data_IF_769856152822
#
_entry.id   IF_769856152822
#
_cell.length_a   1.000
_cell.length_b   1.000
_cell.length_c   1.000
_cell.angle_alpha   90.00
_cell.angle_beta   90.00
_cell.angle_gamma   90.00
#
_symmetry.space_group_name_H-M   'P 1'
#
loop_
_entity.id
_entity.type
_entity.pdbx_description
1 polymer ?
#
# COMPACT_ATOMS: atom_id res chain seq x y z
N UNK A 1 -2.78 15.40 -16.94
CA UNK A 1 -3.91 14.71 -16.44
C UNK A 1 -4.98 15.08 -17.34
N UNK A 2 -5.62 14.02 -17.53
CA UNK A 2 -6.62 13.71 -18.63
C UNK A 2 -8.34 14.13 -17.61
N UNK A 3 -8.85 15.42 -17.97
CA UNK A 3 -9.93 15.89 -17.41
C UNK A 3 -10.97 14.66 -16.53
N UNK A 4 -11.31 13.69 -17.20
CA UNK A 4 -11.83 12.65 -16.30
C UNK A 4 -11.37 11.77 -15.53
N UNK A 5 -9.63 11.39 -15.67
CA UNK A 5 -8.88 11.19 -14.68
C UNK A 5 -9.14 12.11 -13.75
N UNK A 6 -8.40 13.65 -13.58
CA UNK A 6 -8.70 14.44 -12.82
C UNK A 6 -9.77 14.55 -11.66
N UNK A 7 -11.69 14.33 -12.16
CA UNK A 7 -12.52 14.28 -11.59
C UNK A 7 -12.85 12.63 -11.02
N UNK A 8 -11.91 11.76 -11.47
CA UNK A 8 -11.98 10.06 -10.58
C UNK A 8 -11.05 10.27 -9.42
N UNK A 9 -10.14 11.15 -9.53
CA UNK A 9 -8.64 11.46 -8.43
C UNK A 9 -10.02 12.23 -7.11
N UNK A 10 -10.66 13.34 -8.03
CA UNK A 10 -11.12 14.27 -6.61
C UNK A 10 -12.14 13.66 -6.12
N UNK A 11 -12.84 12.95 -6.50
CA UNK A 11 -14.32 11.82 -6.31
C UNK A 11 -13.47 10.76 -5.35
N UNK A 12 -12.46 10.05 -5.71
CA UNK A 12 -11.82 8.78 -4.84
C UNK A 12 -11.61 9.59 -3.51
N UNK A 13 -11.15 10.94 -3.32
CA UNK A 13 -10.74 11.21 -2.13
C UNK A 13 -11.51 11.54 -1.31
N UNK A 14 -13.30 11.95 -1.77
CA UNK A 14 -14.21 12.18 -0.98
C UNK A 14 -14.62 10.67 -0.62
N UNK A 15 -14.64 9.61 -1.85
CA UNK A 15 -15.15 8.41 -1.26
C UNK A 15 -14.59 7.74 0.01
N UNK A 16 -13.31 7.62 -0.36
CA UNK A 16 -12.27 7.01 0.84
C UNK A 16 -12.30 7.97 2.19
N UNK A 17 -12.21 8.94 2.27
CA UNK A 17 -12.17 9.45 3.18
C UNK A 17 -13.71 9.63 4.07
N UNK A 18 -15.23 9.60 3.36
CA UNK A 18 -16.29 8.92 3.56
C UNK A 18 -16.28 7.70 4.20
N UNK A 19 -15.61 6.78 3.57
CA UNK A 19 -15.41 5.46 4.49
C UNK A 19 -14.40 5.11 5.58
N UNK A 20 -13.46 6.00 5.31
CA UNK A 20 -12.67 5.93 6.40
C UNK A 20 -13.37 6.34 7.90
N UNK A 21 -14.08 7.79 7.68
CA UNK A 21 -14.56 8.74 8.74
C UNK A 21 -15.63 7.80 9.18
N UNK A 22 -16.43 7.07 8.60
CA UNK A 22 -17.28 6.58 9.28
C UNK A 22 -16.95 4.82 9.69
N UNK A 23 -15.95 4.55 9.16
CA UNK A 23 -15.33 3.55 9.96
C UNK A 23 -14.45 3.56 11.34
N UNK A 24 -14.26 4.91 11.29
CA UNK A 24 -13.33 5.71 12.53
C UNK A 24 -14.37 5.79 13.53
N UNK A 25 -15.70 6.27 12.81
CA UNK A 25 -16.86 6.69 13.94
C UNK A 25 -17.24 5.40 14.76
N UNK A 26 -17.56 4.09 14.08
CA UNK A 26 -17.82 2.43 14.37
C UNK A 26 -16.15 2.22 15.61
N UNK A 27 -15.48 2.64 15.05
CA UNK A 27 -14.19 1.93 16.03
C UNK A 27 -14.29 2.83 17.36
N UNK A 28 -14.15 4.13 17.32
CA UNK A 28 -14.36 5.35 18.75
C UNK A 28 -15.43 5.03 19.59
N UNK A 29 -16.69 4.66 18.61
CA UNK A 29 -17.85 4.34 19.44
C UNK A 29 -18.34 2.89 19.69
N UNK A 30 -17.79 1.93 19.45
CA UNK A 30 -17.58 0.53 19.87
C UNK A 30 -18.09 0.44 21.61
N UNK A 31 -17.36 1.01 22.38
CA UNK A 31 -17.54 0.96 23.41
C UNK A 31 -18.72 1.31 24.62
N UNK A 32 -19.97 1.72 23.65
CA UNK A 32 -21.36 2.63 24.05
C UNK A 32 -22.34 1.36 23.33
N UNK A 33 -22.21 0.35 22.46
CA UNK A 33 -22.63 -0.39 21.84
C UNK A 33 -22.31 -1.76 21.15
N UNK A 34 -23.42 -2.71 21.44
CA UNK A 34 -22.89 -3.62 20.65
C UNK A 34 -23.23 -3.79 19.53
N UNK A 35 -22.06 -4.44 18.75
CA UNK A 35 -22.59 -4.61 17.21
C UNK A 35 -23.34 -6.23 17.33
N UNK A 36 -24.30 -6.44 16.33
CA UNK A 36 -24.79 -7.59 16.56
C UNK A 36 -23.63 -8.94 15.76
N UNK A 37 -23.81 -9.83 16.51
CA UNK A 37 -23.05 -11.10 16.33
C UNK A 37 -22.92 -11.45 14.98
N UNK A 38 -24.62 -11.52 14.13
CA UNK A 38 -24.85 -11.79 13.31
C UNK A 38 -23.90 -11.53 11.95
N UNK A 39 -23.93 -10.30 12.08
CA UNK A 39 -23.41 -9.17 10.67
C UNK A 39 -21.74 -9.85 10.48
N UNK A 40 -20.79 -9.77 11.96
CA UNK A 40 -19.61 -10.05 12.34
C UNK A 40 -19.30 -11.38 11.93
N UNK A 41 -19.89 -12.07 11.97
CA UNK A 41 -20.02 -13.72 11.69
C UNK A 41 -19.61 -13.81 9.74
N UNK A 42 -20.30 -13.17 9.57
CA UNK A 42 -20.95 -13.33 8.28
C UNK A 42 -19.85 -12.54 7.54
N UNK A 43 -18.79 -11.44 7.87
CA UNK A 43 -17.95 -11.10 7.00
C UNK A 43 -16.87 -12.18 7.63
N UNK A 44 -16.52 -12.43 8.88
CA UNK A 44 -15.70 -13.63 9.40
C UNK A 44 -15.83 -14.75 8.67
N UNK A 45 -16.70 -15.56 8.18
CA UNK A 45 -17.29 -16.69 7.16
C UNK A 45 -16.71 -16.38 5.88
N UNK A 46 -16.90 -14.88 5.01
CA UNK A 46 -16.53 -14.46 3.90
C UNK A 46 -15.01 -14.42 3.97
N UNK A 47 -14.17 -14.21 4.64
CA UNK A 47 -12.83 -14.15 5.05
C UNK A 47 -12.09 -15.26 5.19
N UNK A 48 -12.61 -16.16 6.10
CA UNK A 48 -12.52 -17.61 6.09
C UNK A 48 -12.04 -18.25 4.69
N UNK A 49 -13.13 -18.07 3.75
CA UNK A 49 -13.11 -18.50 2.54
C UNK A 49 -12.79 -17.97 1.73
N UNK A 50 -11.54 -16.82 1.97
CA UNK A 50 -10.54 -16.36 1.51
C UNK A 50 -9.21 -16.73 1.61
N UNK A 51 -9.32 -17.68 2.68
CA UNK A 51 -7.45 -18.21 3.09
C UNK A 51 -7.12 -17.37 4.56
N UNK A 52 -8.24 -16.19 4.91
CA UNK A 52 -7.58 -15.47 6.00
C UNK A 52 -8.40 -15.94 7.07
N UNK A 53 -7.71 -15.66 8.46
CA UNK A 53 -8.68 -15.76 9.86
C UNK A 53 -8.72 -14.45 10.45
N UNK A 54 -9.62 -13.94 10.75
CA UNK A 54 -9.74 -12.64 11.58
C UNK A 54 -10.19 -12.98 12.75
N UNK A 55 -9.79 -12.46 13.52
CA UNK A 55 -10.24 -12.72 15.24
C UNK A 55 -11.27 -11.74 15.45
N UNK A 56 -12.74 -12.35 16.50
CA UNK A 56 -13.69 -11.60 16.55
C UNK A 56 -13.59 -10.66 17.08
N UNK A 57 -12.25 -10.12 17.89
CA UNK A 57 -12.10 -9.41 19.23
C UNK A 57 -11.16 -8.26 18.53
N UNK A 58 -11.02 -8.43 17.06
CA UNK A 58 -10.34 -7.55 16.46
C UNK A 58 -11.42 -6.26 15.38
N UNK A 59 -11.71 -5.54 16.07
CA UNK A 59 -13.13 -4.71 15.49
C UNK A 59 -12.18 -3.78 13.59
N UNK A 60 -10.98 -3.46 14.03
CA UNK A 60 -10.38 -2.67 12.99
C UNK A 60 -10.30 -3.81 11.85
N UNK A 61 -9.78 -5.06 12.20
CA UNK A 61 -9.77 -6.23 10.71
C UNK A 61 -11.18 -6.18 10.19
N UNK A 62 -12.34 -6.02 11.05
CA UNK A 62 -13.57 -6.69 10.40
C UNK A 62 -14.26 -5.46 9.67
N UNK A 63 -13.62 -3.77 10.62
CA UNK A 63 -14.24 -3.19 9.27
C UNK A 63 -13.53 -2.71 8.58
N UNK A 64 -12.00 -2.81 8.19
CA UNK A 64 -11.19 -3.35 6.82
C UNK A 64 -11.78 -4.18 5.73
N UNK A 65 -12.17 -5.18 5.98
CA UNK A 65 -12.97 -6.39 5.41
C UNK A 65 -14.59 -6.07 4.78
N UNK A 66 -15.07 -4.93 5.86
CA UNK A 66 -16.57 -4.67 5.58
C UNK A 66 -16.76 -4.02 4.04
N UNK A 67 -18.07 -4.16 3.68
CA UNK A 67 -18.35 -3.14 2.40
C UNK A 67 -18.95 -2.29 3.32
N UNK A 68 -18.53 -0.91 2.46
CA UNK A 68 -19.75 0.44 3.09
C UNK A 68 -20.90 0.20 3.48
N UNK A 69 -21.51 -0.77 2.81
CA UNK A 69 -22.98 -0.53 3.21
C UNK A 69 -23.23 -1.14 4.74
N UNK A 70 -21.93 -2.21 5.13
CA UNK A 70 -21.79 -3.12 6.03
C UNK A 70 -21.21 -1.85 7.19
N UNK A 71 -20.93 -0.80 6.80
CA UNK A 71 -20.16 0.18 7.57
C UNK A 71 -21.08 0.91 8.26
N UNK A 72 -22.01 1.49 7.12
CA UNK A 72 -23.21 2.32 7.65
C UNK A 72 -23.75 1.31 8.49
N UNK A 73 -24.26 0.46 8.81
CA UNK A 73 -25.48 -0.45 9.39
C UNK A 73 -24.71 -0.29 11.16
N UNK A 74 -23.53 -0.81 10.92
CA UNK A 74 -22.60 -0.60 12.25
C UNK A 74 -22.97 0.67 12.75
N UNK A 75 -22.87 1.60 11.98
CA UNK A 75 -22.50 3.19 12.49
C UNK A 75 -24.26 3.40 12.69
N UNK A 76 -25.16 3.07 12.30
CA UNK A 76 -26.90 3.36 12.62
C UNK A 76 -27.19 2.17 14.16
N UNK A 77 -26.51 1.03 13.86
CA UNK A 77 -26.52 0.07 15.11
C UNK A 77 -26.01 0.93 16.62
N UNK A 78 -24.34 1.37 16.40
CA UNK A 78 -24.19 2.25 17.57
C UNK A 78 -24.77 3.45 18.16
N UNK A 79 -25.61 3.86 16.82
CA UNK A 79 -26.05 4.88 17.48
C UNK A 79 -27.40 5.05 17.66
N UNK A 80 -27.79 3.68 17.91
CA UNK A 80 -29.73 3.65 18.35
C UNK A 80 -29.63 3.92 19.89
N UNK A 81 -30.67 4.85 19.58
CA UNK A 81 -31.32 5.32 21.10
C UNK A 81 -30.52 6.80 21.29
N UNK A 82 -29.55 7.44 20.11
CA UNK A 82 -29.19 8.70 20.33
C UNK A 82 -29.78 9.79 19.40
N UNK A 83 -29.54 11.01 19.47
CA UNK A 83 -29.92 11.84 18.58
C UNK A 83 -29.50 12.04 17.20
N UNK A 84 -28.46 11.32 16.95
CA UNK A 84 -27.65 11.46 15.68
C UNK A 84 -28.02 9.65 14.81
N UNK A 85 -29.07 8.83 15.40
CA UNK A 85 -29.06 7.71 14.72
C UNK A 85 -29.92 8.60 13.52
N UNK A 86 -30.89 9.06 13.57
CA UNK A 86 -32.02 10.20 12.48
C UNK A 86 -30.88 10.17 11.46
N UNK A 87 -29.84 11.64 11.86
CA UNK A 87 -28.84 11.83 10.85
C UNK A 87 -28.03 10.58 9.70
N UNK A 88 -27.63 9.29 10.80
CA UNK A 88 -26.78 8.63 10.43
C UNK A 88 -27.99 7.42 9.27
N UNK A 89 -29.07 7.58 9.51
CA UNK A 89 -30.09 6.84 8.67
C UNK A 89 -30.15 8.09 7.15
N UNK A 90 -30.19 9.16 7.44
CA UNK A 90 -30.54 10.16 6.57
C UNK A 90 -29.44 10.22 5.37
N UNK A 91 -28.05 9.88 6.16
CA UNK A 91 -26.74 9.82 5.22
C UNK A 91 -26.81 8.81 4.60
N UNK A 92 -27.12 7.60 5.11
CA UNK A 92 -27.03 6.34 4.37
C UNK A 92 -28.23 6.61 3.17
N UNK A 93 -29.13 7.05 3.61
CA UNK A 93 -30.77 6.74 2.25
C UNK A 93 -29.89 8.34 1.30
N UNK A 94 -29.37 9.22 2.05
CA UNK A 94 -28.21 10.35 0.55
C UNK A 94 -27.23 9.45 -0.36
N UNK A 95 -26.46 9.02 0.50
CA UNK A 95 -25.81 7.83 -0.12
C UNK A 95 -26.32 6.98 -1.21
N UNK A 96 -26.84 6.11 -0.59
CA UNK A 96 -28.22 5.47 -1.88
C UNK A 96 -28.48 6.15 -2.56
N UNK A 97 -29.22 7.58 -2.31
CA UNK A 97 -29.89 7.94 -3.24
C UNK A 97 -29.33 8.75 -4.79
N UNK A 98 -27.70 8.88 -4.52
CA UNK A 98 -27.00 9.72 -5.67
C UNK A 98 -26.05 8.42 -5.72
N UNK A 99 -26.05 6.93 -5.03
CA UNK A 99 -25.35 5.95 -5.54
C UNK A 99 -24.23 6.17 -5.38
N UNK A 100 -23.43 6.31 -4.30
CA UNK A 100 -21.79 6.07 -4.00
C UNK A 100 -21.14 4.63 -3.62
N UNK A 101 -22.55 3.95 -3.95
CA UNK A 101 -21.67 2.04 -4.02
C UNK A 101 -21.39 1.89 -5.02
N UNK A 102 -22.24 2.56 -6.41
CA UNK A 102 -21.40 2.44 -7.44
C UNK A 102 -20.40 3.12 -7.94
N UNK A 103 -20.63 4.09 -7.53
CA UNK A 103 -18.99 5.65 -7.52
C UNK A 103 -18.13 4.45 -6.78
N UNK A 104 -17.60 4.06 -5.97
CA UNK A 104 -17.27 3.62 -4.69
C UNK A 104 -16.16 2.17 -5.90
N UNK A 105 -17.09 1.48 -6.03
CA UNK A 105 -16.77 0.73 -6.96
C UNK A 105 -16.24 1.06 -8.60
N UNK A 106 -16.54 2.14 -9.30
CA UNK A 106 -15.95 2.82 -10.35
C UNK A 106 -14.85 3.14 -10.19
N UNK A 107 -14.33 4.07 -8.75
CA UNK A 107 -13.00 4.42 -8.41
C UNK A 107 -12.25 4.02 -8.56
N UNK A 108 -12.27 2.45 -7.70
CA UNK A 108 -11.57 0.95 -7.64
C UNK A 108 -11.27 0.30 -8.90
N UNK A 109 -11.98 0.22 -10.01
CA UNK A 109 -11.71 0.06 -11.14
C UNK A 109 -11.14 1.16 -12.36
N UNK A 110 -9.94 0.89 -12.53
CA UNK A 110 -10.17 2.21 -13.69
C UNK A 110 -10.42 2.05 -14.91
N UNK A 111 -10.83 0.71 -15.21
CA UNK A 111 -10.41 0.46 -16.58
C UNK A 111 -12.69 0.61 -16.78
N UNK A 112 -13.15 0.93 -15.92
CA UNK A 112 -14.36 1.37 -15.59
C UNK A 112 -14.81 3.04 -16.25
N UNK A 113 -15.69 3.13 -17.39
CA UNK A 113 -16.38 4.72 -17.46
C UNK A 113 -16.43 5.45 -15.96
N UNK A 114 -16.00 6.17 -16.48
CA UNK A 114 -16.26 7.24 -15.46
C UNK A 114 -16.72 8.82 -15.89
N UNK A 115 -18.26 8.43 -15.74
CA UNK A 115 -19.11 9.91 -15.99
C UNK A 115 -18.59 10.68 -14.74
N UNK A 116 -18.78 12.14 -15.14
CA UNK A 116 -18.16 13.29 -14.69
C UNK A 116 -19.17 13.58 -13.49
N UNK A 117 -21.17 13.04 -13.63
CA UNK A 117 -21.86 13.00 -12.32
C UNK A 117 -21.52 12.52 -11.17
N UNK A 118 -20.72 11.21 -11.05
CA UNK A 118 -19.96 11.05 -10.14
C UNK A 118 -19.51 11.61 -9.41
N UNK A 119 -18.55 12.67 -9.97
CA UNK A 119 -17.59 14.04 -9.42
C UNK A 119 -18.78 14.78 -7.81
N UNK A 120 -19.95 15.23 -8.94
CA UNK A 120 -21.17 16.02 -8.30
C UNK A 120 -21.61 15.44 -7.43
N UNK A 121 -22.25 13.88 -7.50
CA UNK A 121 -22.84 13.47 -6.47
C UNK A 121 -22.07 13.15 -5.61
N UNK A 122 -20.62 12.82 -5.49
CA UNK A 122 -19.75 13.11 -4.42
C UNK A 122 -19.75 14.15 -3.88
N UNK A 123 -19.51 15.24 -4.41
CA UNK A 123 -19.01 16.74 -4.10
C UNK A 123 -20.51 17.05 -2.90
N UNK A 124 -22.00 16.91 -3.79
CA UNK A 124 -23.34 16.71 -2.74
C UNK A 124 -23.25 16.15 -1.59
N UNK A 125 -22.51 14.55 -1.16
CA UNK A 125 -22.74 14.20 -0.25
C UNK A 125 -21.82 14.60 1.12
N UNK A 126 -20.71 15.14 0.32
CA UNK A 126 -19.57 15.89 1.15
C UNK A 126 -19.85 17.49 1.31
N UNK A 127 -20.80 17.83 1.31
CA UNK A 127 -21.38 19.58 1.07
C UNK A 127 -22.26 19.35 1.83
N UNK A 128 -22.61 18.24 2.44
CA UNK A 128 -24.22 18.11 2.98
C UNK A 128 -24.38 18.80 4.72
N UNK A 129 -24.85 19.46 5.06
CA UNK A 129 -25.23 19.54 6.36
C UNK A 129 -25.01 18.21 7.05
N UNK A 130 -25.72 16.90 7.02
CA UNK A 130 -25.59 15.53 7.56
C UNK A 130 -24.21 15.34 7.77
N UNK A 131 -23.16 15.86 7.22
CA UNK A 131 -21.27 15.77 7.59
C UNK A 131 -21.67 16.60 8.59
N UNK A 132 -21.44 17.72 9.11
CA UNK A 132 -20.98 18.76 10.25
C UNK A 132 -21.60 17.93 11.19
N UNK A 133 -23.36 17.73 11.11
CA UNK A 133 -24.28 17.37 12.19
C UNK A 133 -23.52 15.78 12.89
N UNK A 134 -22.79 15.02 12.41
CA UNK A 134 -21.91 13.88 12.50
C UNK A 134 -20.75 13.87 12.95
N UNK A 135 -20.21 15.17 12.82
CA UNK A 135 -18.61 15.43 12.55
C UNK A 135 -17.64 14.92 12.16
N UNK A 136 -18.41 15.01 10.99
CA UNK A 136 -17.42 13.70 9.69
C UNK A 136 -16.51 14.99 9.11
N UNK A 137 -16.29 15.73 9.43
CA UNK A 137 -15.30 17.32 9.07
C UNK A 137 -14.14 17.02 8.32
N UNK A 138 -13.83 15.48 8.23
CA UNK A 138 -12.36 15.39 7.16
C UNK A 138 -12.99 14.84 5.80
N UNK A 139 -14.22 14.81 5.89
CA UNK A 139 -14.57 14.31 4.51
C UNK A 139 -15.43 15.88 3.64
N UNK A 140 -15.30 17.18 4.38
CA UNK A 140 -15.55 18.34 4.42
C UNK A 140 -14.20 18.63 3.51
N UNK A 141 -12.92 18.27 4.19
CA UNK A 141 -11.81 18.81 4.55
C UNK A 141 -11.36 18.20 3.06
N UNK A 142 -11.76 16.78 2.33
CA UNK A 142 -11.60 15.90 1.60
C UNK A 142 -11.81 17.13 0.28
N UNK A 143 -13.30 17.23 0.44
CA UNK A 143 -13.67 18.16 -0.82
C UNK A 143 -13.28 19.42 -1.01
N UNK A 144 -12.84 20.28 -0.04
CA UNK A 144 -11.94 21.29 -0.05
C UNK A 144 -10.70 21.15 -0.74
N UNK A 145 -9.78 20.00 -0.32
CA UNK A 145 -8.68 20.29 -0.76
C UNK A 145 -8.99 19.72 -2.28
N UNK A 146 -9.92 18.64 -2.45
CA UNK A 146 -10.31 18.02 -4.17
C UNK A 146 -10.82 19.47 -4.81
N UNK A 147 -11.53 20.63 -4.71
CA UNK A 147 -11.69 21.86 -5.35
C UNK A 147 -10.45 22.47 -5.55
N UNK A 148 -9.55 22.64 -4.47
CA UNK A 148 -8.18 23.63 -4.46
C UNK A 148 -7.43 22.95 -5.28
N UNK A 149 -7.59 21.55 -5.85
CA UNK A 149 -6.24 20.71 -6.32
C UNK A 149 -5.21 20.27 -5.59
N UNK A 150 -5.19 20.63 -3.99
CA UNK A 150 -4.49 20.07 -3.28
C UNK A 150 -4.08 18.78 -3.43
N UNK A 151 -4.02 17.87 -4.39
CA UNK A 151 -4.02 16.26 -4.66
C UNK A 151 -2.10 16.31 -3.63
N UNK A 152 -2.86 15.56 -2.75
CA UNK A 152 -1.17 15.14 -2.02
C UNK A 152 -1.08 13.90 -2.77
N UNK A 153 0.60 14.54 -3.10
CA UNK A 153 1.34 13.66 -4.05
C UNK A 153 1.52 12.49 -2.84
N UNK A 154 1.75 11.59 -3.27
CA UNK A 154 2.43 10.49 -2.39
C UNK A 154 3.76 10.83 -1.67
N UNK A 155 3.79 10.40 -0.38
CA UNK A 155 4.81 11.50 0.60
C UNK A 155 6.42 10.57 -0.16
N UNK A 156 7.41 11.78 -0.38
CA UNK A 156 8.58 11.19 -0.95
C UNK A 156 9.29 10.65 -0.05
N UNK A 157 8.46 9.90 0.93
CA UNK A 157 9.69 8.72 1.97
C UNK A 157 8.64 7.87 1.24
N UNK A 158 7.57 7.85 0.33
CA UNK A 158 7.53 6.20 0.33
C UNK A 158 8.06 5.68 -1.23
N UNK A 159 8.91 6.76 -1.86
CA UNK A 159 10.26 6.44 -2.91
C UNK A 159 11.31 5.89 -2.22
N UNK A 160 11.33 6.01 -0.96
CA UNK A 160 12.93 5.69 -0.35
C UNK A 160 12.37 4.58 0.92
N UNK A 161 11.14 4.31 1.07
CA UNK A 161 10.86 3.15 1.99
C UNK A 161 10.37 2.37 1.83
N UNK A 162 10.84 1.31 0.74
CA UNK A 162 10.87 0.11 0.46
C UNK A 162 10.35 -1.20 1.44
N UNK A 163 9.75 -1.07 2.23
CA UNK A 163 9.39 -1.25 3.87
C UNK A 163 9.41 -2.90 3.68
N UNK A 164 8.96 -3.26 2.44
CA UNK A 164 9.22 -4.83 2.05
C UNK A 164 10.39 -5.38 1.79
N UNK A 165 11.34 -4.50 1.57
CA UNK A 165 12.83 -5.05 0.92
C UNK A 165 13.40 -4.96 2.18
N UNK A 166 14.39 -5.90 2.10
CA UNK A 166 15.51 -6.81 3.11
C UNK A 166 16.43 -5.97 3.12
N UNK A 167 16.74 -5.67 4.39
CA UNK A 167 18.02 -4.64 4.43
C UNK A 167 19.09 -4.71 3.79
N UNK A 168 20.31 -3.87 2.97
CA UNK A 168 21.02 -4.30 2.45
C UNK A 168 22.07 -2.46 2.33
N UNK A 169 23.25 -3.03 1.74
CA UNK A 169 24.42 -2.53 2.00
C UNK A 169 24.87 -2.42 0.19
N UNK A 170 23.90 -2.72 -0.77
CA UNK A 170 24.81 -2.84 -1.78
C UNK A 170 24.52 -1.23 -2.68
N UNK A 171 25.80 -1.00 -3.71
CA UNK A 171 25.83 0.13 -3.98
C UNK A 171 24.88 1.08 -4.64
N UNK A 172 24.54 1.54 -4.79
CA UNK A 172 23.60 2.54 -5.60
C UNK A 172 23.15 2.43 -7.12
N UNK A 173 24.56 2.49 -7.68
CA UNK A 173 24.87 2.36 -8.78
C UNK A 173 25.62 1.29 -9.32
N UNK A 174 25.25 0.81 -10.57
CA UNK A 174 25.99 -0.48 -10.94
C UNK A 174 26.19 0.10 -12.60
N UNK A 175 27.45 -0.04 -13.31
CA UNK A 175 27.43 0.01 -14.46
C UNK A 175 26.97 -0.49 -15.30
N UNK A 176 26.17 -1.76 -15.18
CA UNK A 176 25.59 -2.36 -15.90
C UNK A 176 23.55 -2.28 -15.56
N UNK A 177 23.06 -1.63 -14.98
CA UNK A 177 22.09 -1.03 -14.39
C UNK A 177 21.36 -0.66 -15.51
N UNK A 178 21.69 0.06 -16.56
CA UNK A 178 20.69 0.53 -17.53
C UNK A 178 20.75 -0.69 -18.51
N UNK A 179 21.12 -1.54 -18.97
CA UNK A 179 21.74 -2.62 -20.16
C UNK A 179 21.18 -3.52 -19.61
N UNK A 180 20.69 -4.36 -18.44
CA UNK A 180 20.58 -5.58 -17.80
C UNK A 180 21.09 -6.68 -18.31
N UNK A 181 21.54 -7.54 -17.49
CA UNK A 181 22.13 -9.04 -17.85
C UNK A 181 21.30 -9.55 -19.08
N UNK A 182 21.79 -9.57 -20.29
CA UNK A 182 21.36 -10.82 -21.00
C UNK A 182 21.70 -11.95 -20.82
N UNK A 183 20.72 -12.87 -21.05
CA UNK A 183 21.30 -14.38 -21.44
C UNK A 183 21.74 -15.29 -19.81
N UNK A 184 21.51 -14.65 -18.40
CA UNK A 184 22.42 -15.41 -17.68
C UNK A 184 21.19 -16.00 -16.37
N UNK A 185 19.56 -16.47 -17.32
CA UNK A 185 19.18 -17.02 -16.52
C UNK A 185 19.61 -18.31 -15.81
N UNK A 186 20.07 -18.83 -16.47
CA UNK A 186 20.90 -20.08 -15.89
C UNK A 186 21.57 -19.76 -14.53
N UNK A 187 22.62 -18.92 -14.60
CA UNK A 187 23.67 -19.04 -13.42
C UNK A 187 22.73 -18.27 -12.38
N UNK A 188 21.65 -17.50 -12.59
CA UNK A 188 20.75 -17.02 -11.87
C UNK A 188 19.57 -18.42 -11.03
N UNK A 189 19.84 -19.06 -11.56
CA UNK A 189 18.65 -20.40 -11.26
C UNK A 189 19.89 -21.28 -10.64
N UNK A 190 21.16 -21.53 -10.86
CA UNK A 190 22.00 -22.37 -10.01
C UNK A 190 22.28 -21.64 -8.68
N UNK A 191 22.61 -19.87 -8.86
CA UNK A 191 22.66 -19.03 -7.48
C UNK A 191 21.51 -19.56 -6.91
N UNK A 192 20.23 -19.11 -6.98
CA UNK A 192 19.02 -19.57 -6.40
C UNK A 192 19.32 -20.97 -5.41
N UNK A 193 19.34 -22.39 -6.23
CA UNK A 193 19.22 -23.39 -6.17
C UNK A 193 20.51 -23.91 -4.84
N UNK A 194 21.44 -23.03 -4.99
CA UNK A 194 22.46 -23.06 -4.11
C UNK A 194 22.89 -21.90 -2.82
N UNK A 195 21.69 -21.18 -2.80
CA UNK A 195 21.65 -20.11 -1.65
C UNK A 195 20.75 -20.66 -0.51
N UNK A 196 19.35 -21.34 -1.63
CA UNK A 196 18.40 -21.62 -1.03
C UNK A 196 18.36 -22.58 0.43
N UNK A 197 19.76 -23.48 0.03
CA UNK A 197 20.00 -24.05 0.73
C UNK A 197 20.76 -23.69 1.92
N UNK A 198 20.50 -23.79 3.33
CA UNK A 198 20.77 -23.38 4.86
C UNK A 198 21.98 -24.41 5.16
N UNK A 199 22.51 -24.95 4.62
CA UNK A 199 23.60 -25.75 4.90
C UNK A 199 24.99 -25.06 4.11
N UNK A 200 24.87 -24.32 2.99
CA UNK A 200 25.82 -23.74 1.95
C UNK A 200 26.18 -22.04 2.41
N UNK A 201 27.14 -22.30 3.44
CA UNK A 201 27.35 -21.11 4.22
C UNK A 201 29.05 -20.47 3.20
N UNK A 202 29.28 -21.07 2.38
CA UNK A 202 30.54 -20.49 1.65
C UNK A 202 29.94 -20.65 -0.01
N UNK A 203 29.70 -19.76 -0.70
CA UNK A 203 29.99 -20.07 -2.08
C UNK A 203 30.78 -19.34 -2.98
N UNK A 204 31.76 -19.85 -3.66
CA UNK A 204 32.97 -19.42 -4.20
C UNK A 204 32.36 -19.05 -5.94
N UNK A 205 32.30 -17.74 -6.72
CA UNK A 205 32.16 -17.85 -8.13
C UNK A 205 33.74 -18.04 -8.38
N UNK A 206 33.85 -18.51 -9.77
CA UNK A 206 35.45 -18.74 -10.40
C UNK A 206 34.48 -18.43 -11.70
N UNK A 207 35.86 -17.33 -12.70
CA UNK A 207 35.50 -17.95 -13.76
C UNK A 207 36.58 -16.32 -14.09
N UNK A 208 36.74 -16.80 -15.73
CA UNK A 208 37.21 -15.64 -16.44
C UNK A 208 37.46 -14.16 -15.70
N UNK A 209 38.74 -13.01 -16.20
CA UNK A 209 38.33 -11.84 -15.92
C UNK A 209 37.55 -11.08 -16.85
N UNK A 210 36.96 -10.30 -16.40
CA UNK A 210 36.03 -9.49 -17.76
C UNK A 210 34.60 -10.36 -17.85
N UNK A 211 34.70 -11.16 -17.47
CA UNK A 211 33.25 -11.93 -17.48
C UNK A 211 31.97 -11.58 -17.16
N UNK A 212 32.06 -10.39 -16.16
CA UNK A 212 30.90 -9.75 -15.34
C UNK A 212 30.44 -10.78 -14.05
N UNK A 213 31.40 -11.13 -13.66
CA UNK A 213 30.93 -12.12 -11.96
C UNK A 213 30.60 -11.15 -11.32
N UNK A 214 30.72 -9.70 -10.66
CA UNK A 214 30.75 -9.18 -9.78
C UNK A 214 29.13 -8.43 -9.87
N UNK A 215 29.04 -7.97 -11.55
CA UNK A 215 27.50 -7.79 -11.84
C UNK A 215 26.73 -8.36 -11.94
N UNK A 216 26.94 -10.20 -12.03
CA UNK A 216 26.22 -11.27 -11.70
C UNK A 216 25.61 -11.13 -10.60
N UNK A 217 26.13 -10.76 -9.83
CA UNK A 217 26.14 -11.28 -8.41
C UNK A 217 25.17 -9.82 -7.55
N UNK A 218 25.94 -8.63 -8.01
CA UNK A 218 25.11 -7.25 -7.56
C UNK A 218 24.01 -7.46 -8.05
N UNK A 219 23.73 -8.02 -9.33
CA UNK A 219 22.14 -8.35 -9.85
C UNK A 219 21.35 -8.57 -9.21
N UNK A 220 21.83 -10.16 -9.21
CA UNK A 220 21.26 -11.41 -8.15
C UNK A 220 20.64 -10.84 -6.99
N UNK A 221 21.62 -10.58 -5.66
CA UNK A 221 21.12 -9.88 -4.49
C UNK A 221 19.59 -8.71 -4.90
N UNK A 222 20.23 -7.81 -5.67
CA UNK A 222 19.94 -6.63 -5.88
C UNK A 222 17.92 -7.44 -5.77
N UNK A 223 18.03 -8.07 -6.68
CA UNK A 223 17.05 -9.15 -7.55
C UNK A 223 16.11 -9.32 -6.27
N UNK A 224 16.89 -10.28 -5.50
CA UNK A 224 16.82 -10.85 -4.06
C UNK A 224 16.29 -9.65 -2.89
N UNK A 225 17.08 -8.47 -3.06
CA UNK A 225 16.31 -8.04 -1.87
C UNK A 225 15.01 -7.24 -2.26
N UNK A 226 14.58 -7.25 -3.18
CA UNK A 226 13.45 -7.10 -3.64
C UNK A 226 12.29 -8.23 -3.43
N UNK A 227 12.52 -9.39 -3.43
CA UNK A 227 11.38 -10.61 -3.37
C UNK A 227 11.53 -10.75 -1.80
N UNK A 228 10.26 -10.64 -1.66
CA UNK A 228 9.17 -10.80 -0.45
C UNK A 228 9.06 -12.28 -0.02
N UNK A 229 10.00 -13.31 -0.86
CA UNK A 229 9.77 -14.79 -0.54
C UNK A 229 11.35 -14.78 0.94
N UNK A 230 12.21 -13.83 0.22
CA UNK A 230 13.61 -14.23 1.07
C UNK A 230 13.58 -13.46 2.39
N UNK A 231 13.02 -12.59 2.84
CA UNK A 231 12.77 -11.70 3.69
C UNK A 231 12.74 -12.80 5.45
N UNK A 232 11.57 -13.89 5.34
CA UNK A 232 11.80 -15.24 6.02
C UNK A 232 13.29 -15.64 6.07
N UNK A 233 13.97 -15.85 5.03
CA UNK A 233 15.63 -16.38 5.18
C UNK A 233 16.39 -15.82 5.43
N UNK A 234 16.80 -14.12 5.21
CA UNK A 234 17.63 -13.42 5.17
C UNK A 234 17.13 -12.15 6.21
N UNK A 235 17.65 -12.12 6.81
CA UNK A 235 17.42 -10.54 8.11
C UNK A 235 18.03 -9.57 7.06
N UNK A 236 19.89 -9.59 6.48
CA UNK A 236 20.05 -8.40 5.55
C UNK A 236 20.85 -8.93 4.66
N UNK A 237 21.26 -8.45 3.72
CA UNK A 237 23.05 -8.16 2.94
C UNK A 237 23.50 -7.52 2.84
N UNK A 238 24.92 -7.74 3.02
CA UNK A 238 25.88 -7.29 3.50
C UNK A 238 27.00 -7.21 2.14
N UNK A 239 27.52 -6.25 1.92
CA UNK A 239 28.04 -5.84 0.95
C UNK A 239 29.68 -5.31 0.81
N UNK A 240 30.88 -6.22 0.64
CA UNK A 240 32.01 -5.65 0.92
C UNK A 240 32.63 -6.01 -0.11
N UNK A 241 33.59 -5.32 -0.52
CA UNK A 241 34.61 -5.18 -1.66
C UNK A 241 36.10 -5.24 -1.19
N UNK A 242 36.77 -6.19 -1.80
CA UNK A 242 38.16 -6.16 -1.10
C UNK A 242 39.22 -5.40 -2.32
N UNK A 243 38.54 -4.84 -3.12
CA UNK A 243 39.72 -4.27 -4.23
C UNK A 243 40.43 -3.47 -3.61
N UNK A 244 41.51 -3.08 -3.99
CA UNK A 244 42.46 -2.33 -3.67
C UNK A 244 42.59 -0.96 -4.30
N UNK A 245 41.84 -1.13 -5.87
CA UNK A 245 42.47 0.05 -6.65
C UNK A 245 40.86 -0.04 -7.66
N UNK A 246 40.46 1.83 -7.63
CA UNK A 246 39.37 1.60 -8.92
C UNK A 246 40.12 2.21 -9.98
N UNK A 247 39.76 1.52 -11.30
CA UNK A 247 40.31 1.95 -12.48
C UNK A 247 38.76 3.11 -12.61
N UNK A 248 39.31 4.57 -12.81
CA UNK A 248 38.46 6.07 -13.14
C UNK A 248 38.84 6.28 -14.27
N UNK A 249 38.15 7.23 -14.73
CA UNK A 249 38.78 7.67 -16.78
C UNK A 249 39.42 8.38 -16.50
N UNK A 250 40.32 8.82 -15.44
CA UNK A 250 41.37 9.62 -15.11
C UNK A 250 42.63 8.75 -14.86
N UNK A 251 42.47 7.19 -14.08
CA UNK A 251 43.60 6.45 -14.29
C UNK A 251 43.11 5.31 -12.76
N UNK A 252 44.46 4.98 -11.93
CA UNK A 252 44.13 3.84 -11.55
C UNK A 252 44.29 4.13 -10.22
N UNK A 253 43.14 4.70 -9.64
CA UNK A 253 43.08 5.18 -8.28
C UNK A 253 43.15 3.90 -7.09
N UNK A 254 43.98 4.23 -6.00
CA UNK A 254 43.75 2.85 -4.46
C UNK A 254 43.02 3.74 -4.08
N UNK A 255 41.93 2.86 -3.45
CA UNK A 255 40.97 2.89 -2.54
C UNK A 255 41.31 2.40 -1.12
N UNK A 256 42.18 3.98 -0.11
CA UNK A 256 42.68 3.68 0.94
C UNK A 256 41.30 2.71 2.03
N UNK A 257 42.05 1.65 2.42
CA UNK A 257 40.77 1.00 4.04
C UNK A 257 40.34 2.65 4.52
N UNK A 258 39.49 2.28 4.62
CA UNK A 258 38.86 3.08 6.37
C UNK A 258 39.83 3.13 7.27
N UNK A 259 40.26 4.33 7.70
CA UNK A 259 40.93 4.35 8.97
C UNK A 259 40.10 4.85 9.91
N UNK A 260 39.14 4.11 10.90
CA UNK A 260 38.42 4.51 12.09
C UNK A 260 39.05 5.96 12.78
N UNK A 261 38.26 6.59 12.79
CA UNK A 261 38.23 7.82 13.68
C UNK A 261 37.33 7.90 14.98
#
# INVERSE_FOLDING_TARGET
MDYVQKLRIKTAMIVYELEKSIGNYVIENESIHTIADTSIESIIEREKKRGLEIPKDKLNLIIEASYLDEIFNFAINITQGTTLNQSMIELKQLCSLLGIFDIRNAVSHPNRPFPDCFWFRAATIASDPLIEKLNLDSVRNALNSAIEENLSTPPDEWLHNVNWAIPNTLPQSFDHEITGLLGRDKEFKDLENVLSKKRNNLIAIVAPGGIGKTALVLQYLKDLSLNPSWSDKLSSIIFCTLKNEKLTADGIEAIDAIVEK
#
